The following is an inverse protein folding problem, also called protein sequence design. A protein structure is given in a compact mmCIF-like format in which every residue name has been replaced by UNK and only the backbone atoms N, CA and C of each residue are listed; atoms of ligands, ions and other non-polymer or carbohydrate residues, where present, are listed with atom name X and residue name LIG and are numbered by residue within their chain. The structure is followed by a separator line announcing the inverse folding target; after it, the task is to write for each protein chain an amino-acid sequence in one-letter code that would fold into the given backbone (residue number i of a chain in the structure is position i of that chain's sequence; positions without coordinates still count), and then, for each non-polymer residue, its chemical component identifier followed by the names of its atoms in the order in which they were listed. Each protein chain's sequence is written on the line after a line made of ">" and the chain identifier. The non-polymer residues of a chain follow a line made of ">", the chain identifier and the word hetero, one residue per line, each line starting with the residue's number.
data_IF_800594202353
#
_entry.id   IF_800594202353
#
_cell.length_a   1.000
_cell.length_b   1.000
_cell.length_c   1.000
_cell.angle_alpha   90.00
_cell.angle_beta   90.00
_cell.angle_gamma   90.00
#
_symmetry.space_group_name_H-M   'P 1'
#
loop_
_entity.id
_entity.type
_entity.pdbx_description
1 polymer ?
#
# COMPACT_ATOMS: atom_id res chain seq x y z
N UNK A 1 3.69 2.54 0.39
CA UNK A 1 3.89 2.87 -1.06
C UNK A 1 1.99 2.96 -1.34
N UNK A 2 2.32 3.46 -2.48
CA UNK A 2 0.42 3.80 -3.28
C UNK A 2 0.39 2.68 -4.27
N UNK A 3 -0.67 2.40 -4.76
CA UNK A 3 -1.18 1.22 -5.39
C UNK A 3 -1.31 1.54 -7.11
N UNK A 4 -2.26 1.50 -7.99
CA UNK A 4 -2.34 2.18 -9.52
C UNK A 4 -2.76 0.76 -10.40
N UNK A 5 -1.63 0.07 -10.67
CA UNK A 5 -0.29 0.18 -10.47
C UNK A 5 0.24 1.31 -10.94
N UNK A 6 1.96 1.77 -11.28
CA UNK A 6 2.16 3.52 -11.12
C UNK A 6 1.89 5.13 -10.14
N UNK A 7 0.72 4.78 -8.96
CA UNK A 7 0.81 5.76 -8.61
C UNK A 7 1.29 6.18 -7.74
N UNK A 8 2.01 7.83 -7.63
CA UNK A 8 3.04 8.38 -6.74
C UNK A 8 2.42 8.26 -5.48
N UNK A 9 3.51 8.29 -4.60
CA UNK A 9 3.22 8.46 -3.22
C UNK A 9 3.71 9.90 -2.41
N UNK A 10 2.97 10.42 -3.24
CA UNK A 10 3.40 12.20 -2.91
C UNK A 10 3.22 12.83 -1.12
N UNK A 11 3.89 13.48 -0.62
CA UNK A 11 4.25 13.82 0.23
C UNK A 11 2.67 14.92 1.41
N UNK A 12 1.98 15.09 -0.30
CA UNK A 12 0.84 16.30 0.17
C UNK A 12 -0.44 15.40 0.08
N UNK A 13 -0.34 14.31 0.17
CA UNK A 13 -1.78 13.21 0.33
C UNK A 13 -1.74 12.47 1.58
N UNK A 14 -2.56 11.29 1.66
CA UNK A 14 -2.86 10.58 2.91
C UNK A 14 -1.97 11.35 3.98
N UNK A 15 -1.26 9.91 4.32
CA UNK A 15 -0.34 9.86 5.52
C UNK A 15 0.34 11.18 5.84
N UNK A 16 0.79 12.07 4.50
CA UNK A 16 2.02 12.90 4.43
C UNK A 16 1.98 13.74 5.41
N UNK A 17 3.21 14.76 5.78
CA UNK A 17 2.81 15.72 6.84
C UNK A 17 2.30 17.18 6.24
N UNK A 18 1.92 17.03 5.06
CA UNK A 18 1.40 18.90 4.06
C UNK A 18 0.27 18.42 3.01
N UNK A 19 -0.47 19.10 3.26
CA UNK A 19 -1.94 19.15 2.31
C UNK A 19 -1.66 20.58 1.60
N UNK A 20 -2.57 20.21 -0.03
CA UNK A 20 -2.44 21.67 -0.50
C UNK A 20 -3.94 22.45 0.06
N UNK A 21 -3.55 23.69 0.21
CA UNK A 21 -4.80 24.63 0.09
C UNK A 21 -5.94 24.67 -0.33
N UNK A 22 -6.95 24.48 -0.51
CA UNK A 22 -7.89 24.14 -1.96
C UNK A 22 -8.71 25.71 -2.17
N UNK A 23 -7.96 26.51 -3.27
CA UNK A 23 -8.41 27.29 -3.86
C UNK A 23 -8.20 27.34 -5.18
N UNK A 24 -9.06 28.15 -5.82
CA UNK A 24 -9.06 28.26 -7.20
C UNK A 24 -7.43 28.42 -7.77
N UNK A 25 -7.14 27.58 -9.01
CA UNK A 25 -6.13 27.99 -9.95
C UNK A 25 -5.60 30.00 -10.46
N UNK A 26 -5.20 30.31 -9.67
CA UNK A 26 -4.65 31.98 -9.95
C UNK A 26 -3.43 32.24 -10.89
N UNK A 27 -2.27 31.21 -11.35
CA UNK A 27 -1.27 31.29 -12.30
C UNK A 27 -0.67 30.82 -11.21
N UNK A 28 -0.59 31.01 -9.85
CA UNK A 28 0.79 31.04 -8.50
C UNK A 28 1.16 29.54 -8.17
N UNK A 29 1.95 29.21 -7.52
CA UNK A 29 2.72 28.10 -6.69
C UNK A 29 0.91 27.70 -6.04
N UNK A 30 0.70 26.24 -5.79
CA UNK A 30 -0.03 25.84 -4.87
C UNK A 30 0.04 26.30 -3.72
N UNK A 31 -0.75 26.27 -2.65
CA UNK A 31 -0.03 26.55 -1.58
C UNK A 31 -0.20 25.46 -0.65
N UNK A 32 0.47 25.13 0.63
CA UNK A 32 0.48 24.44 1.02
C UNK A 32 0.51 24.10 2.36
N UNK A 33 -0.31 23.54 3.55
CA UNK A 33 -0.73 23.43 4.92
C UNK A 33 -0.50 22.54 5.60
N UNK A 34 -0.15 22.31 6.61
CA UNK A 34 0.13 21.33 7.70
C UNK A 34 -1.62 20.28 7.96
N UNK A 35 -0.57 18.84 7.56
CA UNK A 35 -1.91 18.48 7.70
C UNK A 35 -1.51 17.86 9.09
N UNK A 36 -2.75 18.32 10.12
CA UNK A 36 -2.60 17.99 11.25
C UNK A 36 -2.97 16.00 12.03
N UNK A 37 -3.09 15.90 11.23
CA UNK A 37 -3.47 14.25 11.09
C UNK A 37 -2.54 13.55 10.55
N UNK A 38 -1.25 14.04 9.79
CA UNK A 38 -0.34 13.21 9.36
C UNK A 38 0.33 12.17 10.64
N UNK A 39 0.86 11.35 9.93
CA UNK A 39 1.83 10.05 10.68
C UNK A 39 3.08 9.96 10.88
N UNK A 40 3.96 11.18 10.05
CA UNK A 40 4.74 11.40 10.85
C UNK A 40 4.86 12.23 11.88
N UNK A 41 3.92 12.58 12.48
CA UNK A 41 3.99 13.25 14.26
C UNK A 41 4.50 11.66 15.24
N UNK A 42 4.38 10.36 14.78
CA UNK A 42 4.24 9.79 15.29
C UNK A 42 5.54 8.20 15.11
N UNK A 43 5.55 8.53 13.98
CA UNK A 43 7.06 7.82 12.40
C UNK A 43 7.19 8.33 11.87
N UNK A 44 8.83 7.60 11.85
CA UNK A 44 9.48 8.06 10.13
C UNK A 44 8.90 7.42 9.00
N UNK A 45 8.57 8.29 8.46
CA UNK A 45 7.62 7.57 6.69
C UNK A 45 8.80 8.16 5.48
N UNK A 46 9.04 6.51 5.30
CA UNK A 46 9.64 6.67 3.77
C UNK A 46 8.55 6.27 2.47
N UNK A 47 8.12 7.26 2.38
CA UNK A 47 7.48 7.61 0.57
C UNK A 47 8.25 7.32 -0.55
N UNK A 48 7.64 5.99 -1.21
CA UNK A 48 8.73 5.22 -2.25
C UNK A 48 8.01 5.38 -3.42
N UNK A 49 8.44 5.75 -4.53
CA UNK A 49 7.72 6.11 -5.77
C UNK A 49 8.34 4.74 -6.53
N UNK A 50 7.70 3.90 -6.90
CA UNK A 50 8.09 2.75 -7.02
C UNK A 50 6.84 1.67 -8.05
N UNK A 51 7.37 1.11 -9.04
CA UNK A 51 8.17 0.93 -9.89
C UNK A 51 9.05 1.83 -10.61
N UNK A 52 10.06 2.31 -11.91
CA UNK A 52 10.26 2.83 -12.43
C UNK A 52 9.41 3.18 -13.55
N UNK A 53 9.48 4.27 -13.67
CA UNK A 53 8.63 5.39 -14.30
C UNK A 53 6.99 5.61 -13.65
N UNK A 54 7.16 5.10 -12.33
CA UNK A 54 6.33 6.08 -11.50
C UNK A 54 7.26 7.04 -10.63
N UNK A 55 5.89 8.26 -10.78
CA UNK A 55 6.32 9.74 -10.01
C UNK A 55 8.01 10.30 -10.43
N UNK A 56 8.59 10.40 -9.62
CA UNK A 56 10.18 10.92 -9.66
C UNK A 56 11.06 9.59 -9.90
N UNK A 57 10.63 8.17 -10.14
CA UNK A 57 11.46 7.28 -10.39
C UNK A 57 11.49 7.14 -11.94
N UNK A 58 12.97 6.88 -12.28
CA UNK A 58 13.02 6.44 -13.35
C UNK A 58 14.17 5.89 -14.23
N UNK A 59 14.07 5.31 -15.22
CA UNK A 59 15.93 4.43 -15.47
C UNK A 59 16.06 5.19 -16.53
N UNK A 60 17.91 5.38 -16.73
CA UNK A 60 18.74 6.00 -18.19
C UNK A 60 18.36 4.56 -19.16
N UNK A 61 18.04 3.63 -18.85
CA UNK A 61 18.18 2.80 -20.18
C UNK A 61 16.56 2.61 -20.23
N UNK A 62 16.36 1.90 -21.87
CA UNK A 62 14.90 1.84 -21.91
C UNK A 62 14.63 0.12 -21.09
N UNK A 63 15.62 -0.45 -21.21
CA UNK A 63 15.92 -1.81 -20.66
C UNK A 63 15.39 -2.05 -19.24
N UNK A 64 15.71 -0.81 -18.44
CA UNK A 64 15.07 -0.65 -17.25
C UNK A 64 13.49 -0.62 -17.43
N UNK A 65 12.71 0.01 -17.93
CA UNK A 65 11.13 -0.16 -17.87
C UNK A 65 10.65 -1.76 -18.81
N UNK A 66 11.38 -2.82 -19.22
CA UNK A 66 11.00 -3.71 -20.02
C UNK A 66 10.98 -5.13 -18.19
N UNK A 67 10.00 -5.84 -18.63
CA UNK A 67 9.66 -6.51 -16.89
C UNK A 67 9.36 -6.27 -15.86
N UNK A 68 8.55 -5.17 -15.91
CA UNK A 68 7.91 -4.54 -14.57
C UNK A 68 6.64 -5.17 -14.35
N UNK A 69 6.99 -6.06 -13.15
CA UNK A 69 5.27 -6.88 -12.74
C UNK A 69 5.65 -6.96 -11.16
N UNK A 70 4.46 -7.52 -10.90
CA UNK A 70 5.02 -7.76 -9.26
C UNK A 70 5.33 -8.18 -8.44
N UNK A 71 6.81 -9.11 -8.68
CA UNK A 71 7.99 -9.54 -8.08
C UNK A 71 9.05 -8.55 -8.69
N UNK A 72 9.04 -8.52 -9.67
CA UNK A 72 10.53 -7.64 -10.18
C UNK A 72 10.19 -6.23 -9.34
N UNK A 73 9.02 -5.12 -9.52
CA UNK A 73 8.57 -4.45 -8.40
C UNK A 73 9.31 -4.92 -7.16
N UNK A 74 8.61 -5.58 -6.43
CA UNK A 74 8.90 -6.06 -4.86
C UNK A 74 10.88 -6.40 -4.58
N UNK A 75 11.01 -6.98 -5.82
CA UNK A 75 12.87 -6.98 -5.51
C UNK A 75 13.39 -5.80 -5.66
N UNK A 76 12.98 -4.70 -6.47
CA UNK A 76 13.65 -3.12 -7.22
C UNK A 76 13.06 -2.85 -5.41
N UNK A 77 12.28 -2.89 -4.87
CA UNK A 77 11.96 -2.41 -3.11
C UNK A 77 13.17 -2.57 -2.09
N UNK A 78 13.24 -3.95 -2.38
CA UNK A 78 14.43 -4.36 -1.47
C UNK A 78 15.68 -4.40 -1.63
N UNK A 79 16.16 -4.24 -2.92
CA UNK A 79 17.50 -3.61 -3.12
C UNK A 79 17.16 -2.12 -2.52
N UNK A 80 16.40 -1.15 -3.20
CA UNK A 80 16.32 0.42 -2.50
C UNK A 80 16.52 0.22 -0.91
N UNK A 81 15.58 -0.82 0.08
CA UNK A 81 15.60 -0.83 1.64
C UNK A 81 17.28 -1.56 1.45
N UNK A 82 17.60 -2.24 1.20
CA UNK A 82 18.96 -2.40 1.78
C UNK A 82 20.17 -1.62 1.49
N UNK A 83 20.09 -1.09 0.61
CA UNK A 83 20.81 0.32 0.19
C UNK A 83 20.48 1.08 1.48
N UNK A 84 19.33 1.71 1.22
CA UNK A 84 18.65 3.06 2.31
C UNK A 84 19.28 2.32 3.60
N UNK A 85 19.18 1.49 4.29
CA UNK A 85 19.74 1.36 5.89
C UNK A 85 21.01 0.83 5.66
N UNK A 86 21.75 0.39 4.54
CA UNK A 86 23.43 0.44 4.48
C UNK A 86 23.74 2.00 4.95
N UNK A 87 23.07 2.99 4.12
CA UNK A 87 23.17 4.68 4.42
C UNK A 87 22.74 5.43 5.79
N UNK A 88 21.72 4.30 5.93
CA UNK A 88 21.14 5.24 7.35
C UNK A 88 21.45 4.16 8.56
N UNK A 89 22.27 3.46 8.96
CA UNK A 89 21.82 2.56 9.60
C UNK A 89 21.62 3.04 11.15
N UNK A 90 21.35 4.46 11.35
CA UNK A 90 20.74 4.62 12.82
C UNK A 90 19.54 4.24 12.83
N UNK A 91 18.90 3.75 11.77
CA UNK A 91 17.46 3.85 11.36
C UNK A 91 17.21 1.93 11.78
N UNK A 92 18.08 1.17 12.13
CA UNK A 92 18.24 -0.25 11.56
C UNK A 92 17.71 -0.36 13.22
N UNK A 93 17.61 0.05 14.35
CA UNK A 93 17.26 -0.48 15.57
C UNK A 93 15.76 -0.25 15.49
N UNK A 94 15.20 0.34 14.70
CA UNK A 94 14.08 0.78 14.98
C UNK A 94 12.95 0.07 13.93
N UNK A 95 11.38 -0.15 14.71
CA UNK A 95 10.74 -1.30 14.78
C UNK A 95 10.61 -0.90 12.98
N UNK A 96 10.18 -1.57 12.01
CA UNK A 96 9.82 -1.62 10.50
C UNK A 96 8.82 -2.31 10.07
N UNK A 97 8.08 -1.71 8.93
CA UNK A 97 7.05 -1.88 8.87
C UNK A 97 6.68 -1.59 7.37
N UNK A 98 6.33 -2.76 6.53
CA UNK A 98 5.68 -2.22 5.02
C UNK A 98 4.52 -1.55 5.27
N UNK A 99 4.00 -0.77 4.28
CA UNK A 99 2.84 -0.18 4.66
C UNK A 99 2.81 -0.14 2.67
N UNK A 100 1.24 -0.90 2.61
CA UNK A 100 0.78 -0.57 0.95
C UNK A 100 -0.30 -0.17 0.85
N UNK A 101 -0.92 0.62 -0.14
CA UNK A 101 -2.74 0.67 -0.50
C UNK A 101 -3.03 0.67 -1.85
N UNK A 102 -4.09 0.01 -2.43
CA UNK A 102 -4.70 -0.53 -3.33
C UNK A 102 -3.46 -1.28 -4.51
N UNK A 103 -3.11 -0.89 -5.30
CA UNK A 103 -2.64 -2.35 -5.96
C UNK A 103 -1.36 -2.56 -5.06
N UNK A 104 -0.60 -1.87 -4.50
CA UNK A 104 0.06 -1.70 -3.17
C UNK A 104 -0.11 -3.13 -2.36
N UNK A 105 -0.77 -2.87 -1.91
CA UNK A 105 -1.42 -4.35 -1.06
C UNK A 105 -1.20 -5.94 -1.48
N UNK A 106 -0.74 -6.15 -2.83
CA UNK A 106 -0.17 -7.31 -3.46
C UNK A 106 1.23 -7.26 -3.05
N UNK A 107 1.87 -5.91 -2.76
CA UNK A 107 3.72 -5.85 -3.52
C UNK A 107 3.91 -6.27 -1.60
N UNK A 108 3.03 -5.52 -0.52
CA UNK A 108 3.40 -5.66 0.92
C UNK A 108 3.68 -6.58 1.13
N UNK A 109 3.52 -7.64 1.23
CA UNK A 109 3.47 -9.21 1.81
C UNK A 109 4.13 -9.44 1.25
N UNK A 110 4.74 -9.52 0.31
CA UNK A 110 6.09 -10.12 -1.17
C UNK A 110 7.42 -9.44 -0.29
N UNK A 111 7.16 -8.07 0.01
CA UNK A 111 8.66 -7.31 0.46
C UNK A 111 8.64 -7.91 1.85
N UNK A 112 7.44 -8.05 2.70
CA UNK A 112 7.72 -8.45 4.14
C UNK A 112 8.14 -9.96 3.69
N UNK A 113 7.40 -10.55 3.21
CA UNK A 113 7.81 -12.36 3.28
C UNK A 113 9.37 -11.79 2.98
N UNK A 114 10.22 -11.92 1.85
CA UNK A 114 11.58 -11.50 1.50
C UNK A 114 12.50 -11.22 2.88
N UNK A 115 11.98 -9.87 3.21
CA UNK A 115 13.03 -9.17 4.18
C UNK A 115 13.13 -10.40 5.08
N UNK A 116 12.10 -11.51 5.76
CA UNK A 116 11.88 -12.05 6.87
C UNK A 116 13.12 -13.14 6.76
N UNK A 117 12.53 -13.43 5.49
CA UNK A 117 13.78 -15.04 4.97
C UNK A 117 15.18 -14.30 4.38
N UNK A 118 15.39 -12.67 4.37
CA UNK A 118 16.72 -12.36 4.64
C UNK A 118 17.12 -12.56 6.07
N UNK A 119 16.29 -11.63 7.11
CA UNK A 119 16.96 -11.74 8.43
C UNK A 119 17.33 -13.97 8.82
N UNK A 120 16.23 -14.68 8.63
CA UNK A 120 16.55 -15.81 8.92
C UNK A 120 17.71 -16.40 8.39
N UNK A 121 18.29 -15.88 6.37
CA UNK A 121 19.36 -16.14 6.28
C UNK A 121 20.67 -15.31 7.22
N UNK A 122 20.41 -14.63 7.88
CA UNK A 122 21.47 -14.08 8.36
C UNK A 122 22.08 -12.60 7.67
N UNK A 123 21.18 -12.12 6.20
CA UNK A 123 21.96 -11.44 5.47
C UNK A 123 22.19 -9.87 6.34
N UNK A 124 22.90 -9.02 5.81
CA UNK A 124 23.07 -7.62 6.23
C UNK A 124 22.48 -6.49 4.89
N UNK A 125 22.44 -5.61 5.53
CA UNK A 125 21.77 -4.80 6.74
C UNK A 125 20.18 -5.65 7.77
N UNK A 126 20.75 -5.89 8.59
CA UNK A 126 19.57 -6.60 9.59
C UNK A 126 18.17 -5.72 9.49
N UNK A 127 17.12 -5.48 9.09
CA UNK A 127 15.87 -5.09 9.33
C UNK A 127 15.32 -5.42 10.34
N UNK A 128 14.62 -4.28 10.77
CA UNK A 128 13.82 -4.46 12.08
C UNK A 128 12.41 -5.29 11.89
N UNK A 129 12.37 -5.62 10.88
CA UNK A 129 11.04 -6.06 10.41
C UNK A 129 9.83 -6.33 11.39
N UNK A 130 8.56 -5.97 12.08
CA UNK A 130 7.71 -6.21 12.63
C UNK A 130 6.21 -6.37 11.82
N UNK A 131 6.01 -6.39 10.72
CA UNK A 131 4.84 -6.81 9.96
C UNK A 131 4.79 -5.43 8.69
N UNK A 132 3.35 -5.60 8.18
CA UNK A 132 3.16 -4.84 7.00
C UNK A 132 1.91 -4.52 7.85
N UNK A 133 1.37 -3.19 6.52
CA UNK A 133 0.45 -3.25 6.57
C UNK A 133 -0.26 -2.35 5.55
N UNK A 134 -2.06 -3.27 5.48
CA UNK A 134 -2.48 -2.91 4.05
C UNK A 134 -3.66 -1.93 4.21
N UNK A 135 -3.70 -0.94 3.26
CA UNK A 135 -5.37 0.24 2.96
C UNK A 135 -5.93 -0.32 1.72
N UNK A 136 -6.95 -0.78 1.72
CA UNK A 136 -7.83 -1.40 0.66
C UNK A 136 -7.26 -2.00 -0.19
N UNK A 137 -6.47 -2.89 0.07
CA UNK A 137 -5.24 -3.69 -0.96
C UNK A 137 -6.23 -4.30 -2.04
N UNK A 138 -5.67 -4.14 -3.42
CA UNK A 138 -5.88 -5.74 -4.46
C UNK A 138 -5.37 -6.91 -3.72
N UNK A 139 -6.09 -8.19 -3.21
CA UNK A 139 -6.02 -9.14 -2.93
C UNK A 139 -5.55 -10.41 -3.45
N UNK A 140 -6.80 -10.25 -4.69
CA UNK A 140 -6.82 -11.42 -5.89
C UNK A 140 -7.88 -11.68 -6.37
N UNK A 141 -8.61 -11.70 -7.75
CA UNK A 141 -9.57 -11.19 -8.79
C UNK A 141 -10.31 -12.45 -7.76
N UNK A 142 -10.33 -13.69 -7.59
CA UNK A 142 -11.28 -14.55 -7.65
C UNK A 142 -11.72 -14.19 -5.94
N UNK A 143 -11.25 -12.98 -5.25
CA UNK A 143 -11.92 -12.93 -3.99
C UNK A 143 -12.66 -11.33 -4.28
N UNK A 144 -11.67 -10.43 -4.71
CA UNK A 144 -11.86 -9.04 -4.93
C UNK A 144 -13.21 -9.07 -5.75
N UNK A 145 -13.26 -9.69 -6.86
CA UNK A 145 -13.66 -9.50 -7.98
C UNK A 145 -15.37 -10.32 -7.92
N UNK A 146 -15.55 -10.82 -6.96
CA UNK A 146 -17.02 -11.56 -6.46
C UNK A 146 -17.57 -11.08 -5.69
N UNK A 147 -16.96 -9.84 -4.67
CA UNK A 147 -17.68 -9.04 -3.81
C UNK A 147 -18.09 -7.32 -4.16
N UNK A 148 -18.00 -7.22 -5.91
CA UNK A 148 -17.94 -6.13 -5.65
C UNK A 148 -19.12 -5.80 -6.60
N UNK A 149 -20.22 -7.26 -7.17
CA UNK A 149 -21.62 -6.86 -6.95
C UNK A 149 -22.45 -6.93 -5.97
N UNK A 150 -22.26 -7.95 -5.19
CA UNK A 150 -22.86 -7.30 -4.04
C UNK A 150 -22.77 -6.63 -2.90
N UNK A 151 -21.55 -5.77 -2.89
CA UNK A 151 -21.23 -4.44 -2.30
C UNK A 151 -21.80 -3.65 -2.81
N UNK A 152 -21.37 -3.53 -4.21
CA UNK A 152 -22.24 -1.97 -4.29
C UNK A 152 -23.77 -2.23 -4.77
N UNK A 153 -24.77 -3.36 -4.57
CA UNK A 153 -26.10 -3.56 -4.61
C UNK A 153 -26.57 -3.05 -2.63
N UNK A 154 -25.60 -3.61 -1.98
CA UNK A 154 -25.91 -3.63 -0.67
C UNK A 154 -25.63 -2.33 -0.22
N UNK A 155 -24.84 -1.41 -1.25
CA UNK A 155 -24.79 -0.09 -0.26
C UNK A 155 -25.39 0.74 -1.51
N UNK A 156 -26.29 0.27 -2.11
CA UNK A 156 -27.23 1.41 -3.00
C UNK A 156 -26.69 1.85 -4.14
N UNK A 157 -25.73 1.60 -4.98
CA UNK A 157 -24.63 1.95 -5.81
C UNK A 157 -25.77 1.09 -7.38
N UNK A 158 -26.25 0.27 -7.25
CA UNK A 158 -27.25 -0.59 -8.50
C UNK A 158 -28.53 -1.12 -7.78
N UNK A 159 -29.13 -0.93 -8.74
CA UNK A 159 -30.54 -1.15 -8.35
C UNK A 159 -31.35 -2.78 -8.21
N UNK A 160 -32.10 -3.21 -7.92
CA UNK A 160 -32.25 -4.63 -7.52
C UNK A 160 -32.22 -5.24 -9.22
N UNK A 161 -32.71 -4.81 -10.07
CA UNK A 161 -32.71 -5.26 -11.59
C UNK A 161 -31.56 -5.27 -12.15
N UNK A 162 -30.79 -4.48 -11.80
CA UNK A 162 -29.65 -4.50 -12.01
C UNK A 162 -28.46 -5.88 -11.35
N UNK A 163 -29.19 -6.01 -9.75
CA UNK A 163 -28.19 -7.02 -9.04
C UNK A 163 -28.43 -8.38 -9.97
N UNK A 164 -29.49 -8.30 -10.22
CA UNK A 164 -30.42 -9.76 -10.30
C UNK A 164 -30.11 -10.22 -12.11
N UNK A 165 -29.65 -9.38 -12.70
CA UNK A 165 -29.08 -9.22 -14.39
C UNK A 165 -27.16 -9.50 -14.63
N UNK A 166 -26.74 -9.34 -13.76
CA UNK A 166 -25.42 -9.32 -13.57
C UNK A 166 -24.67 -10.69 -12.87
N UNK A 167 -24.42 -11.48 -13.80
CA UNK A 167 -23.60 -12.42 -12.94
C UNK A 167 -22.73 -11.88 -11.95
N UNK A 168 -22.98 -12.47 -10.92
CA UNK A 168 -22.35 -13.01 -9.40
C UNK A 168 -22.23 -14.26 -8.84
N UNK A 169 -21.03 -14.70 -8.60
CA UNK A 169 -20.73 -15.91 -8.09
C UNK A 169 -20.92 -15.98 -6.73
N UNK A 170 -22.46 -16.92 -6.11
CA UNK A 170 -22.54 -17.26 -4.69
C UNK A 170 -21.52 -17.68 -4.58
N UNK A 171 -20.45 -17.11 -3.66
CA UNK A 171 -19.10 -17.45 -3.06
C UNK A 171 -19.85 -17.56 -1.86
N UNK A 172 -19.84 -19.08 -1.11
CA UNK A 172 -20.13 -18.97 0.12
C UNK A 172 -19.07 -18.74 0.65
N UNK A 173 -18.46 -17.74 1.37
CA UNK A 173 -17.46 -17.74 2.12
C UNK A 173 -17.37 -18.50 3.73
N UNK A 174 -16.94 -19.53 3.97
CA UNK A 174 -17.11 -20.30 5.08
C UNK A 174 -16.12 -19.75 6.20
N UNK A 175 -16.73 -18.51 6.64
CA UNK A 175 -15.89 -17.79 7.39
C UNK A 175 -15.52 -19.15 8.86
N UNK A 176 -14.20 -19.96 8.61
CA UNK A 176 -14.63 -20.49 10.35
C UNK A 176 -13.88 -20.28 10.84
N UNK A 177 -13.85 -18.86 11.12
CA UNK A 177 -12.78 -18.25 12.20
C UNK A 177 -13.73 -17.12 12.92
N UNK A 178 -13.78 -17.19 14.30
CA UNK A 178 -14.42 -16.52 15.18
C UNK A 178 -13.93 -14.72 14.95
N UNK A 179 -13.61 -14.11 14.01
CA UNK A 179 -13.21 -13.20 13.83
C UNK A 179 -13.78 -11.95 12.75
N UNK A 180 -14.55 -11.22 13.39
CA UNK A 180 -15.49 -10.15 13.11
C UNK A 180 -14.72 -9.13 12.35
N UNK A 181 -14.71 -8.74 11.09
CA UNK A 181 -13.97 -7.41 10.43
C UNK A 181 -15.03 -6.79 10.36
N UNK A 182 -15.63 -5.45 11.06
CA UNK A 182 -15.88 -4.69 10.58
C UNK A 182 -15.11 -3.46 10.17
N UNK A 183 -15.55 -3.31 8.96
CA UNK A 183 -15.08 -2.30 7.54
C UNK A 183 -16.08 -0.77 8.13
N UNK A 184 -15.69 0.11 8.71
CA UNK A 184 -16.42 1.06 8.89
C UNK A 184 -15.53 2.28 7.65
N UNK A 185 -16.35 2.23 6.40
CA UNK A 185 -15.76 3.88 5.80
C UNK A 185 -16.34 5.28 6.66
N UNK A 186 -15.60 5.53 7.18
CA UNK A 186 -15.29 7.13 7.26
C UNK A 186 -14.81 7.20 8.85
N UNK A 187 -13.33 8.12 8.43
CA UNK A 187 -11.99 7.47 9.55
C UNK A 187 -11.50 6.85 9.29
N UNK A 188 -10.43 6.34 8.71
CA UNK A 188 -9.74 5.52 8.80
C UNK A 188 -8.15 5.76 10.22
N UNK A 189 -8.66 5.08 10.98
CA UNK A 189 -7.62 4.37 12.13
C UNK A 189 -7.45 2.61 11.43
N UNK A 190 -6.32 2.77 11.10
CA UNK A 190 -6.28 1.57 10.80
C UNK A 190 -5.09 0.49 11.43
N UNK A 191 -6.01 -0.77 11.71
CA UNK A 191 -6.22 -1.77 12.65
C UNK A 191 -4.43 -2.70 12.11
N UNK A 192 -3.46 -3.10 13.31
CA UNK A 192 -2.72 -3.92 13.20
C UNK A 192 -2.51 -5.11 12.96
N UNK A 193 -2.49 -5.40 11.18
CA UNK A 193 -2.80 -7.07 11.36
C UNK A 193 -0.97 -7.67 11.85
N UNK A 194 -1.43 -7.98 13.10
CA UNK A 194 -0.55 -8.80 14.03
C UNK A 194 -0.50 -10.77 13.40
N UNK A 195 -0.39 -11.27 12.71
CA UNK A 195 -0.02 -12.43 12.62
C UNK A 195 0.73 -12.95 13.66
N UNK A 196 -0.22 -13.77 14.82
CA UNK A 196 0.32 -14.53 15.61
C UNK A 196 1.52 -15.62 15.09
N UNK A 197 2.52 -15.80 15.42
CA UNK A 197 3.50 -16.83 15.68
C UNK A 197 3.30 -18.20 16.25
#
# INVERSE_FOLDING_TARGET
>A
MTGGPFCSGMVFFEVGPMKFVLAPYNGSLPQLAYNPYSWSKTTSIILLDSPVGTGFSYARDVEGYHDIGDFSFSMHVLIFLNKWFTDHPHYQSNPFFVGGSSYAGKMSPIIAQHISQEIELGKQPKINLKGYVVGNPVTGSDYDDNFRVPYAHGVGIISDQLYEVIPHSHASIRCSGNTIFLFLFQRLQFGIVKEAI
#
